data_IF_482794960151
#
_entry.id   IF_482794960151
#
_cell.length_a   1.000
_cell.length_b   1.000
_cell.length_c   1.000
_cell.angle_alpha   90.00
_cell.angle_beta   90.00
_cell.angle_gamma   90.00
#
_symmetry.space_group_name_H-M   'P 1'
#
loop_
_entity.id
_entity.type
_entity.pdbx_description
1 polymer ?
#
# COMPACT_ATOMS: atom_id res chain seq x y z
N UNK A 1 -7.58 -10.78 28.76
CA UNK A 1 -8.39 -10.42 27.59
C UNK A 1 -9.04 -9.59 28.09
N UNK A 2 -9.16 -8.09 27.74
CA UNK A 2 -9.51 -6.98 28.80
C UNK A 2 -9.77 -6.42 27.80
N UNK A 3 -11.17 -5.95 27.03
CA UNK A 3 -11.85 -5.54 26.15
C UNK A 3 -11.79 -3.67 26.47
N UNK A 4 -11.30 -2.95 25.97
CA UNK A 4 -12.04 -1.71 25.80
C UNK A 4 -13.65 -1.26 26.23
N UNK A 5 -14.04 -1.14 27.43
CA UNK A 5 -15.07 -0.72 27.50
C UNK A 5 -15.61 0.94 27.74
N UNK A 6 -14.95 1.64 27.98
CA UNK A 6 -15.10 2.75 28.70
C UNK A 6 -14.71 3.98 27.12
N UNK A 7 -14.83 3.67 25.91
CA UNK A 7 -14.81 5.34 24.76
C UNK A 7 -15.85 5.66 24.46
N UNK A 8 -17.01 5.21 25.10
CA UNK A 8 -18.50 6.30 24.94
C UNK A 8 -19.44 6.18 25.92
N UNK A 9 -19.46 7.14 26.86
CA UNK A 9 -20.03 7.32 28.27
C UNK A 9 -21.90 7.43 27.72
N UNK A 10 -22.30 7.23 28.86
CA UNK A 10 -24.06 7.51 28.54
C UNK A 10 -24.81 8.98 27.69
N UNK A 11 -23.72 9.62 27.57
CA UNK A 11 -24.24 10.43 26.59
C UNK A 11 -24.12 10.60 25.02
N UNK A 12 -23.39 9.33 24.83
CA UNK A 12 -23.92 8.56 23.49
C UNK A 12 -25.13 8.30 23.37
N UNK A 13 -26.08 7.83 24.01
CA UNK A 13 -27.22 6.99 23.90
C UNK A 13 -28.30 8.29 24.34
N UNK A 14 -29.56 8.36 23.41
CA UNK A 14 -30.21 8.68 24.01
C UNK A 14 -31.67 7.89 23.67
N UNK A 15 -33.00 8.22 24.43
CA UNK A 15 -34.08 7.79 24.57
C UNK A 15 -35.71 8.62 23.99
N UNK A 16 -35.70 8.31 23.15
CA UNK A 16 -37.28 9.02 22.86
C UNK A 16 -38.08 8.15 22.12
N UNK A 17 -39.60 8.14 22.19
CA UNK A 17 -40.60 7.62 21.88
C UNK A 17 -40.51 5.76 21.30
N UNK A 18 -39.63 5.52 22.68
CA UNK A 18 -39.97 4.06 22.62
C UNK A 18 -38.65 3.79 21.94
N UNK A 19 -37.45 4.41 21.36
CA UNK A 19 -36.54 4.08 20.47
C UNK A 19 -35.29 4.56 21.19
N UNK A 20 -34.06 3.80 21.04
CA UNK A 20 -32.71 3.82 21.80
C UNK A 20 -32.34 4.67 20.64
N UNK A 21 -31.78 5.87 20.49
CA UNK A 21 -30.80 6.56 19.71
C UNK A 21 -29.40 6.55 20.08
N UNK A 22 -28.46 5.91 19.21
CA UNK A 22 -27.01 5.73 19.83
C UNK A 22 -26.57 6.47 18.74
N UNK A 23 -25.44 7.66 19.07
CA UNK A 23 -24.28 8.28 18.42
C UNK A 23 -23.14 8.24 18.58
N UNK A 24 -22.60 7.51 17.60
CA UNK A 24 -21.58 6.97 17.16
C UNK A 24 -20.52 8.03 16.60
N UNK A 25 -19.28 8.91 17.02
CA UNK A 25 -18.83 9.55 16.03
C UNK A 25 -17.69 8.74 15.40
N UNK A 26 -18.20 8.80 13.94
CA UNK A 26 -16.72 8.04 13.04
C UNK A 26 -15.33 9.21 13.14
N UNK A 27 -14.59 9.19 14.42
CA UNK A 27 -13.18 10.19 14.05
C UNK A 27 -12.69 8.89 14.27
N UNK A 28 -12.27 7.53 13.33
CA UNK A 28 -11.69 6.68 13.33
C UNK A 28 -10.27 6.27 11.78
N UNK A 29 -9.86 7.36 12.42
CA UNK A 29 -8.70 7.35 11.30
C UNK A 29 -8.37 5.92 10.96
N UNK A 30 -8.72 5.20 10.35
CA UNK A 30 -7.90 3.82 9.96
C UNK A 30 -6.71 4.12 9.52
N UNK A 31 -5.72 3.67 9.70
CA UNK A 31 -4.16 3.90 9.32
C UNK A 31 -4.02 2.62 7.88
N UNK A 32 -4.95 1.69 7.92
CA UNK A 32 -4.77 1.03 6.76
C UNK A 32 -5.77 2.12 5.35
N UNK A 33 -6.50 3.17 5.61
CA UNK A 33 -7.16 3.48 4.70
C UNK A 33 -6.30 4.99 5.05
N UNK A 34 -5.22 5.79 5.39
CA UNK A 34 -4.53 6.51 5.28
C UNK A 34 -3.57 5.89 4.33
N UNK A 35 -3.00 4.42 4.70
CA UNK A 35 -1.62 4.03 3.84
C UNK A 35 -2.53 3.61 2.50
N UNK A 36 -3.58 3.28 2.02
CA UNK A 36 -3.73 2.88 0.79
C UNK A 36 -3.76 4.09 0.17
N UNK A 37 -4.78 5.36 0.71
CA UNK A 37 -4.99 6.26 -0.37
C UNK A 37 -3.81 7.18 -0.67
N UNK A 38 -2.76 6.80 0.68
CA UNK A 38 -1.16 7.67 0.42
C UNK A 38 -0.43 6.86 -0.76
N UNK A 39 -0.58 5.45 -0.70
CA UNK A 39 -0.17 4.72 -2.12
C UNK A 39 -0.92 5.20 -3.48
N UNK A 40 -2.09 4.93 -3.49
CA UNK A 40 -2.76 4.97 -4.39
C UNK A 40 -2.45 6.59 -4.97
N UNK A 41 -2.33 7.65 -4.30
CA UNK A 41 -1.71 9.05 -4.83
C UNK A 41 -0.18 9.11 -5.40
N UNK A 42 0.60 7.80 -4.69
CA UNK A 42 1.93 8.02 -5.31
C UNK A 42 1.95 7.05 -6.27
N UNK A 43 1.37 6.10 -6.74
CA UNK A 43 0.94 5.32 -7.85
C UNK A 43 0.60 6.65 -8.81
N UNK A 44 0.00 7.38 -9.00
CA UNK A 44 -0.67 8.36 -9.82
C UNK A 44 0.34 9.38 -10.13
N UNK A 45 1.82 9.92 -9.24
CA UNK A 45 2.69 10.11 -9.39
C UNK A 45 3.67 9.71 -10.31
N UNK A 46 4.20 8.47 -10.34
CA UNK A 46 4.64 7.69 -11.14
C UNK A 46 5.19 8.55 -12.40
N UNK A 47 6.24 8.34 -12.79
CA UNK A 47 6.83 8.57 -14.83
C UNK A 47 6.16 7.63 -15.55
N UNK A 48 6.18 7.39 -16.58
CA UNK A 48 5.88 6.88 -17.82
C UNK A 48 7.17 5.45 -17.47
N UNK A 49 8.15 5.12 -17.31
CA UNK A 49 8.73 4.70 -17.34
C UNK A 49 8.77 3.96 -15.63
N UNK A 50 8.39 4.53 -14.77
CA UNK A 50 8.21 3.87 -13.53
C UNK A 50 7.58 2.84 -13.37
N UNK A 51 5.70 3.70 -14.01
CA UNK A 51 4.62 3.18 -14.13
C UNK A 51 4.66 1.51 -15.34
N UNK A 52 5.51 1.87 -16.41
CA UNK A 52 6.10 0.60 -17.14
C UNK A 52 6.77 -0.55 -16.64
N UNK A 53 7.23 -0.43 -15.85
CA UNK A 53 8.31 -1.14 -14.94
C UNK A 53 7.29 -1.84 -13.81
N UNK A 54 6.73 -1.15 -13.20
CA UNK A 54 5.94 -1.45 -11.84
C UNK A 54 4.66 -2.56 -12.79
N UNK A 55 4.24 -2.25 -13.64
CA UNK A 55 2.95 -3.07 -14.30
C UNK A 55 3.70 -4.01 -14.99
N UNK A 56 4.84 -4.41 -15.54
CA UNK A 56 5.61 -5.18 -15.81
C UNK A 56 5.74 -6.52 -14.24
N UNK A 57 5.88 -5.78 -13.51
CA UNK A 57 6.65 -6.79 -11.60
C UNK A 57 5.36 -7.09 -11.72
N UNK A 58 4.53 -6.32 -11.80
CA UNK A 58 2.81 -6.70 -11.34
C UNK A 58 2.07 -7.68 -11.80
N UNK A 59 2.53 -7.65 -12.73
CA UNK A 59 1.78 -9.07 -13.27
C UNK A 59 2.90 -10.06 -13.87
N UNK A 60 4.10 -10.18 -13.44
CA UNK A 60 5.24 -10.88 -13.82
C UNK A 60 5.89 -11.15 -12.25
N UNK A 61 6.42 -12.88 -11.97
CA UNK A 61 7.24 -12.99 -11.05
C UNK A 61 8.41 -12.91 -11.61
N UNK A 62 9.23 -11.52 -10.56
CA UNK A 62 10.20 -11.60 -11.16
C UNK A 62 11.77 -11.77 -10.35
N UNK A 63 12.28 -12.71 -10.58
CA UNK A 63 13.51 -12.66 -9.41
C UNK A 63 15.01 -12.10 -10.31
N UNK A 64 14.73 -11.52 -11.81
CA UNK A 64 16.35 -10.95 -12.06
C UNK A 64 15.74 -9.59 -13.06
N UNK A 65 16.77 -8.65 -12.48
CA UNK A 65 16.13 -7.29 -12.77
C UNK A 65 16.56 -7.22 -14.59
N UNK A 66 17.10 -8.06 -15.08
CA UNK A 66 17.82 -7.64 -16.56
C UNK A 66 16.58 -8.22 -17.21
N UNK A 67 15.49 -9.23 -17.18
CA UNK A 67 14.45 -9.19 -17.89
C UNK A 67 13.45 -8.48 -17.59
N UNK A 68 13.02 -7.65 -16.63
CA UNK A 68 12.78 -6.33 -16.51
C UNK A 68 13.18 -5.22 -17.50
N UNK A 69 14.51 -4.86 -17.52
CA UNK A 69 15.02 -4.34 -18.38
C UNK A 69 14.88 -4.65 -19.75
N UNK A 70 14.75 -5.90 -20.32
CA UNK A 70 14.82 -6.01 -21.94
C UNK A 70 13.04 -6.30 -22.61
N UNK A 71 12.58 -6.53 -21.08
CA UNK A 71 10.98 -6.19 -21.79
C UNK A 71 10.43 -4.85 -21.73
N UNK A 72 11.30 -3.82 -20.79
CA UNK A 72 10.74 -2.39 -20.61
C UNK A 72 11.08 -1.99 -21.92
N UNK A 73 12.57 -2.21 -22.78
CA UNK A 73 13.38 -1.56 -22.98
C UNK A 73 14.62 -0.53 -22.31
N UNK A 74 14.31 -0.47 -21.22
CA UNK A 74 14.80 0.36 -20.50
C UNK A 74 16.63 -0.56 -20.22
N UNK A 75 17.54 0.69 -19.69
CA UNK A 75 18.86 -0.25 -19.05
C UNK A 75 18.68 -0.77 -17.90
N UNK A 76 19.58 -1.37 -17.73
CA UNK A 76 19.55 -2.85 -16.39
C UNK A 76 19.84 -1.54 -14.93
N UNK A 77 20.60 -0.40 -15.62
CA UNK A 77 20.95 0.83 -14.52
C UNK A 77 19.67 2.01 -14.18
N UNK A 78 18.84 1.76 -15.19
CA UNK A 78 17.55 2.40 -15.03
C UNK A 78 16.74 1.50 -14.36
N UNK A 79 16.51 0.46 -14.72
CA UNK A 79 16.02 -0.55 -13.96
C UNK A 79 15.97 -0.27 -12.48
N UNK A 80 17.43 -0.71 -11.95
CA UNK A 80 17.74 -0.75 -10.73
C UNK A 80 17.43 0.38 -9.92
N UNK A 81 17.60 2.15 -10.80
CA UNK A 81 17.02 2.96 -10.08
C UNK A 81 15.95 3.15 -10.03
N UNK A 82 15.05 2.41 -10.80
CA UNK A 82 13.58 2.63 -10.60
C UNK A 82 13.17 1.71 -9.78
N UNK A 83 13.88 0.60 -9.51
CA UNK A 83 13.18 -0.60 -8.31
C UNK A 83 13.15 0.06 -7.33
N UNK A 84 14.68 0.56 -6.56
CA UNK A 84 14.73 1.86 -5.77
C UNK A 84 13.77 2.73 -5.03
N UNK A 85 13.36 3.50 -6.19
CA UNK A 85 12.22 4.33 -5.95
C UNK A 85 10.92 4.27 -5.42
N UNK A 86 10.74 2.78 -6.38
CA UNK A 86 9.54 1.91 -5.90
C UNK A 86 9.55 1.44 -4.73
N UNK A 87 10.57 1.18 -4.04
CA UNK A 87 10.98 0.44 -2.98
C UNK A 87 10.87 1.47 -1.26
N UNK A 88 11.02 2.49 -1.94
CA UNK A 88 11.20 3.81 -0.92
C UNK A 88 9.86 4.11 -0.54
N UNK A 89 9.13 4.05 -2.10
CA UNK A 89 7.67 4.77 -1.82
C UNK A 89 6.54 3.24 -1.48
N UNK A 90 7.28 2.37 -1.02
CA UNK A 90 6.05 1.22 -0.70
C UNK A 90 5.86 0.53 -1.42
N UNK A 91 5.73 0.73 -2.77
CA UNK A 91 5.03 -0.24 -4.11
C UNK A 91 6.09 -1.57 -4.17
N UNK A 92 7.38 -1.61 -3.91
CA UNK A 92 8.05 -2.55 -4.39
C UNK A 92 8.82 -3.55 -3.28
N UNK A 93 8.96 -4.61 -3.15
CA UNK A 93 9.70 -5.02 -2.11
C UNK A 93 10.52 -6.48 -2.62
N UNK A 94 11.57 -6.74 -1.92
CA UNK A 94 12.60 -7.90 -2.40
C UNK A 94 12.18 -8.88 -0.72
N UNK A 95 11.44 -10.09 -1.43
CA UNK A 95 11.60 -10.74 -0.67
C UNK A 95 12.40 -12.48 -0.90
N UNK A 96 12.98 -12.55 0.33
CA UNK A 96 14.11 -13.49 0.24
C UNK A 96 15.57 -13.21 0.25
N UNK A 97 16.67 -13.87 -0.08
CA UNK A 97 18.05 -13.92 -0.30
C UNK A 97 18.29 -12.94 -0.87
N UNK A 98 19.61 -11.80 -0.94
CA UNK A 98 20.31 -11.26 -1.88
C UNK A 98 20.23 -12.20 -3.62
N UNK A 99 20.81 -13.34 -3.36
CA UNK A 99 21.15 -14.11 -4.62
C UNK A 99 19.36 -14.70 -4.99
N UNK A 100 18.55 -15.14 -3.91
CA UNK A 100 17.77 -15.69 -4.54
C UNK A 100 16.52 -15.63 -4.11
N UNK A 101 15.99 -14.21 -4.31
CA UNK A 101 15.14 -13.72 -4.03
C UNK A 101 14.22 -13.29 -4.68
N UNK A 102 13.16 -12.89 -5.09
CA UNK A 102 11.81 -12.20 -5.68
C UNK A 102 11.11 -11.17 -5.22
N UNK A 103 11.24 -10.42 -6.63
CA UNK A 103 10.36 -9.00 -6.50
C UNK A 103 8.88 -9.17 -6.48
N UNK A 104 8.20 -8.39 -5.39
CA UNK A 104 6.97 -8.27 -4.99
C UNK A 104 6.62 -6.61 -5.06
N UNK A 105 5.26 -6.72 -6.03
CA UNK A 105 4.44 -5.49 -5.52
C UNK A 105 3.61 -5.27 -4.73
N UNK A 106 3.69 -4.39 -3.80
CA UNK A 106 2.46 -4.13 -2.39
C UNK A 106 1.60 -3.17 -3.15
#
# INVERSE_FOLDING_TARGET
>A
MSENFDKYGRSAFSFADGMLKVTIPLEFEREEIINRVNKEKVKNNLTDNQKHVYEYMSSNIVSNLQEVADATGLSLGGVKKICSKLQEHGLLERKGSKRDGMWVTK
#
